data_IF_322505625932
#
_entry.id   IF_322505625932
#
_cell.length_a   1.000
_cell.length_b   1.000
_cell.length_c   1.000
_cell.angle_alpha   90.00
_cell.angle_beta   90.00
_cell.angle_gamma   90.00
#
_symmetry.space_group_name_H-M   'P 1'
#
loop_
_entity.id
_entity.type
_entity.pdbx_description
1 polymer ?
#
# COMPACT_ATOMS: atom_id res chain seq x y z
N UNK A 1 -1.15 -15.10 -0.95
CA UNK A 1 -1.23 -13.87 -0.68
C UNK A 1 -1.30 -12.89 -1.72
N UNK A 2 -2.94 -11.78 -1.58
CA UNK A 2 -2.76 -11.28 -2.96
C UNK A 2 -2.04 -9.38 -2.84
N UNK A 3 -1.17 -9.47 -3.63
CA UNK A 3 -0.48 -8.06 -3.83
C UNK A 3 -1.14 -6.94 -3.29
N UNK A 4 -2.21 -7.18 -3.65
CA UNK A 4 -3.24 -5.69 -2.62
C UNK A 4 -3.81 -6.04 -1.10
N UNK A 5 -3.21 -7.50 -0.72
CA UNK A 5 -3.26 -7.69 0.59
C UNK A 5 -1.80 -7.33 1.63
N UNK A 6 -0.94 -7.80 0.53
CA UNK A 6 0.58 -7.10 1.21
C UNK A 6 0.32 -5.69 1.27
N UNK A 7 0.35 -4.65 0.11
CA UNK A 7 -0.10 -3.02 -0.03
C UNK A 7 -0.26 -3.04 1.38
N UNK A 8 -1.56 -3.39 1.61
CA UNK A 8 -2.25 -2.89 2.83
C UNK A 8 -1.71 -3.15 4.29
N UNK A 9 -1.05 -4.80 4.12
CA UNK A 9 -0.21 -4.80 5.58
C UNK A 9 0.75 -4.11 5.85
N UNK A 10 1.40 -3.37 4.38
CA UNK A 10 2.42 -2.56 4.54
C UNK A 10 1.96 -1.41 5.16
N UNK A 11 1.65 -0.20 4.41
CA UNK A 11 0.43 0.70 4.95
C UNK A 11 -0.22 0.65 6.26
N UNK A 12 -0.50 -0.65 6.47
CA UNK A 12 -0.98 -0.37 8.63
C UNK A 12 0.24 -0.61 9.30
N UNK A 13 1.75 -1.74 8.88
CA UNK A 13 2.60 -1.54 9.81
C UNK A 13 2.98 -0.44 9.68
N UNK A 14 3.48 0.17 8.76
CA UNK A 14 4.00 1.89 8.24
C UNK A 14 3.33 2.88 9.32
N UNK A 15 1.75 2.67 9.48
CA UNK A 15 1.41 3.66 10.09
C UNK A 15 1.50 3.78 11.32
N UNK A 16 1.11 2.35 12.17
CA UNK A 16 1.72 1.60 13.47
C UNK A 16 3.11 2.26 13.92
N UNK A 17 4.16 1.86 13.20
CA UNK A 17 5.46 1.98 13.36
C UNK A 17 6.06 3.57 13.77
N UNK A 18 4.63 4.36 13.05
CA UNK A 18 5.24 6.00 12.95
C UNK A 18 4.29 6.68 13.98
N UNK A 19 3.33 5.84 14.98
CA UNK A 19 2.34 5.79 15.97
C UNK A 19 1.17 6.97 15.36
N UNK A 20 0.60 6.56 14.12
CA UNK A 20 0.11 7.73 12.75
C UNK A 20 -1.27 7.16 12.95
N UNK A 21 -2.84 7.82 13.40
CA UNK A 21 -3.93 6.67 13.03
C UNK A 21 -4.22 6.79 11.31
N UNK A 22 -5.20 6.06 10.88
CA UNK A 22 -5.78 6.59 9.57
C UNK A 22 -6.22 8.00 9.33
N UNK A 23 -7.10 8.40 10.30
CA UNK A 23 -7.61 9.71 10.76
C UNK A 23 -6.65 11.03 10.36
N UNK A 24 -5.30 10.48 10.92
CA UNK A 24 -4.10 11.62 11.01
C UNK A 24 -3.78 11.42 9.71
N UNK A 25 -3.55 10.25 8.70
CA UNK A 25 -3.41 9.99 7.46
C UNK A 25 -3.90 10.73 6.36
N UNK A 26 -5.54 10.86 6.69
CA UNK A 26 -6.72 10.89 5.87
C UNK A 26 -6.42 12.52 5.53
N UNK A 27 -6.35 13.27 7.58
CA UNK A 27 -6.04 14.78 7.44
C UNK A 27 -5.09 15.04 6.62
N UNK A 28 -3.64 14.50 6.62
CA UNK A 28 -2.48 14.65 5.99
C UNK A 28 -2.78 14.51 4.25
N UNK A 29 -3.92 13.94 3.68
CA UNK A 29 -3.80 13.39 2.17
C UNK A 29 -4.93 14.77 1.91
N UNK A 30 -5.68 14.95 2.66
CA UNK A 30 -6.51 16.34 2.44
C UNK A 30 -8.07 15.45 1.82
N UNK A 31 -8.08 14.10 2.16
CA UNK A 31 -9.46 13.80 2.19
C UNK A 31 -9.98 13.27 3.53
N UNK A 32 -11.46 12.73 3.27
CA UNK A 32 -12.06 11.73 4.34
C UNK A 32 -11.97 10.52 4.74
N UNK A 33 -11.51 10.58 6.36
CA UNK A 33 -11.51 9.35 6.52
C UNK A 33 -12.35 8.06 6.25
N UNK A 34 -13.73 7.94 5.72
CA UNK A 34 -14.33 7.46 4.48
C UNK A 34 -13.62 6.71 3.84
N UNK A 35 -13.34 8.11 2.86
CA UNK A 35 -12.64 7.65 1.52
C UNK A 35 -10.99 6.49 1.87
N UNK A 36 -10.72 7.29 2.96
CA UNK A 36 -9.60 6.10 3.07
C UNK A 36 -9.61 5.18 3.66
N UNK A 37 -10.64 4.70 4.71
CA UNK A 37 -11.03 3.37 4.56
C UNK A 37 -11.51 2.61 4.13
N UNK A 38 -12.24 3.60 3.01
CA UNK A 38 -12.81 2.49 1.58
C UNK A 38 -11.87 2.21 0.85
N UNK A 39 -10.77 2.94 0.81
CA UNK A 39 -9.75 2.76 -0.38
C UNK A 39 -9.00 1.32 0.31
N UNK A 40 -8.33 1.41 1.77
CA UNK A 40 -7.80 0.23 2.28
C UNK A 40 -8.53 -1.13 2.90
N UNK A 41 -9.69 -0.96 2.87
CA UNK A 41 -10.68 -1.86 2.40
C UNK A 41 -11.59 -2.83 1.95
N UNK A 42 -11.52 -1.52 0.64
CA UNK A 42 -12.49 -2.40 -0.85
C UNK A 42 -11.70 -3.59 -1.28
N UNK A 43 -11.76 -4.89 -1.93
CA UNK A 43 -11.20 -5.96 -2.39
C UNK A 43 -11.51 -5.41 -3.62
N UNK A 44 -10.51 -5.49 -4.70
CA UNK A 44 -10.77 -5.25 -6.06
C UNK A 44 -9.91 -4.14 -6.45
N UNK A 45 -9.93 -3.57 -7.65
CA UNK A 45 -8.56 -2.61 -8.10
C UNK A 45 -8.68 -1.64 -7.30
N UNK A 46 -7.43 -1.34 -6.60
CA UNK A 46 -6.62 -0.08 -6.26
C UNK A 46 -7.56 1.32 -6.65
N UNK A 47 -8.72 1.58 -6.09
CA UNK A 47 -9.04 3.06 -6.50
C UNK A 47 -8.10 4.81 -6.25
N UNK A 48 -7.92 5.31 -6.66
CA UNK A 48 -6.74 6.56 -7.16
C UNK A 48 -6.05 7.18 -6.04
N UNK A 49 -6.13 6.38 -4.49
CA UNK A 49 -5.81 7.19 -3.48
C UNK A 49 -4.19 6.51 -3.13
N UNK A 50 -3.81 5.32 -3.60
CA UNK A 50 -3.01 4.15 -3.56
C UNK A 50 -1.15 5.01 -3.59
N UNK A 51 -1.23 5.71 -4.88
CA UNK A 51 -0.37 6.52 -5.14
C UNK A 51 -0.11 7.53 -3.87
N UNK A 52 -0.95 8.63 -3.59
CA UNK A 52 -0.83 9.52 -2.54
C UNK A 52 -0.30 8.84 -1.08
N UNK A 53 -1.31 7.90 -0.38
CA UNK A 53 -0.43 7.21 0.36
C UNK A 53 0.64 6.75 0.28
N UNK A 54 1.22 5.95 -0.50
CA UNK A 54 2.39 5.56 -0.79
C UNK A 54 3.75 7.02 -0.58
N UNK A 55 2.86 8.35 -1.15
CA UNK A 55 4.20 9.27 -1.47
C UNK A 55 4.04 9.42 0.15
N UNK A 56 3.21 10.07 0.68
CA UNK A 56 3.10 10.55 2.29
C UNK A 56 3.56 9.48 3.47
N UNK A 57 3.69 8.27 2.71
CA UNK A 57 3.99 7.55 3.80
C UNK A 57 5.62 6.86 3.35
N UNK A 58 6.15 7.54 2.08
CA UNK A 58 7.35 7.56 1.99
C UNK A 58 8.05 6.22 0.94
N UNK A 59 7.11 5.04 1.05
CA UNK A 59 6.97 3.74 0.46
C UNK A 59 6.66 4.12 -1.39
N UNK A 60 7.50 2.90 -1.70
CA UNK A 60 7.69 2.86 -3.14
C UNK A 60 6.81 1.28 -3.66
N UNK A 61 6.21 1.40 -4.52
CA UNK A 61 6.18 -0.08 -5.42
C UNK A 61 6.90 -0.17 -6.34
N UNK A 62 8.11 -1.38 -6.04
CA UNK A 62 8.94 -1.60 -6.94
C UNK A 62 8.23 -3.31 -7.63
N UNK A 63 8.34 -2.88 -8.81
CA UNK A 63 7.99 -3.87 -9.84
C UNK A 63 9.37 -5.37 -9.91
N UNK A 64 9.53 -6.06 -9.97
CA UNK A 64 10.74 -7.08 -10.44
C UNK A 64 10.70 -7.84 -11.39
N UNK A 65 11.03 -8.41 -12.44
CA UNK A 65 10.92 -9.54 -13.16
C UNK A 65 11.69 -10.25 -11.83
N UNK A 66 10.62 -11.45 -12.22
CA UNK A 66 11.20 -12.87 -11.45
C UNK A 66 11.82 -13.42 -12.47
N UNK A 67 13.32 -13.58 -11.88
CA UNK A 67 14.32 -14.25 -12.55
C UNK A 67 13.66 -15.43 -13.46
N UNK A 68 13.91 -15.86 -14.36
CA UNK A 68 12.95 -17.10 -14.65
C UNK A 68 14.56 -18.32 -13.86
N UNK A 69 14.12 -19.11 -13.48
CA UNK A 69 15.07 -19.87 -12.67
C UNK A 69 15.67 -20.62 -14.07
N UNK A 70 16.75 -19.80 -14.11
CA UNK A 70 17.72 -20.72 -15.39
C UNK A 70 18.18 -21.94 -14.81
N UNK A 71 17.41 -23.10 -15.34
CA UNK A 71 17.72 -24.18 -15.50
C UNK A 71 18.64 -24.79 -16.42
N UNK A 72 20.03 -24.04 -16.59
CA UNK A 72 21.11 -24.49 -17.00
C UNK A 72 21.88 -25.00 -15.69
N UNK A 73 20.91 -26.05 -15.64
CA UNK A 73 22.21 -27.57 -15.15
C UNK A 73 21.76 -28.55 -16.44
N UNK A 74 22.99 -28.66 -16.92
CA UNK A 74 23.43 -29.37 -17.33
C UNK A 74 23.17 -30.94 -18.59
#
# INVERSE_FOLDING_TARGET
MNVNDVIRATVRRTLDERGMTQTELATRLGVTPQALSRTLTERGKPAGLWQSILDELGLELVVRVKAATDDSTR
#
